data_IF_851873174015
#
_entry.id   IF_851873174015
#
_cell.length_a   1.000
_cell.length_b   1.000
_cell.length_c   1.000
_cell.angle_alpha   90.00
_cell.angle_beta   90.00
_cell.angle_gamma   90.00
#
_symmetry.space_group_name_H-M   'P 1'
#
loop_
_entity.id
_entity.type
_entity.pdbx_description
1 polymer ?
#
# COMPACT_ATOMS: atom_id res chain seq x y z
N UNK A 1 18.65 -11.60 28.20
CA UNK A 1 19.01 -12.32 27.84
C UNK A 1 18.74 -11.75 26.39
N UNK A 2 20.22 -10.71 25.35
CA UNK A 2 19.75 -10.05 24.43
C UNK A 2 20.38 -10.84 23.27
N UNK A 3 19.19 -10.83 21.83
CA UNK A 3 19.70 -10.88 20.85
C UNK A 3 20.91 -9.79 20.26
N UNK A 4 21.25 -10.04 19.73
CA UNK A 4 22.52 -8.96 19.06
C UNK A 4 21.92 -9.41 17.50
N UNK A 5 21.61 -8.64 16.52
CA UNK A 5 21.52 -8.29 14.87
C UNK A 5 22.67 -7.72 14.57
N UNK A 6 23.15 -8.41 13.40
CA UNK A 6 24.10 -7.71 12.62
C UNK A 6 23.81 -7.44 10.91
N UNK A 7 23.25 -6.30 11.10
CA UNK A 7 22.75 -5.71 9.63
C UNK A 7 24.01 -5.45 8.58
N UNK A 8 24.25 -6.20 7.92
CA UNK A 8 25.33 -5.93 6.89
C UNK A 8 24.43 -5.53 5.27
N UNK A 9 24.32 -4.25 5.22
CA UNK A 9 23.97 -3.69 3.81
C UNK A 9 24.32 -4.67 2.59
N UNK A 10 22.83 -5.15 1.77
CA UNK A 10 23.22 -5.95 0.94
C UNK A 10 22.40 -7.67 0.69
N UNK A 11 21.94 -7.87 1.37
CA UNK A 11 21.89 -9.90 1.38
C UNK A 11 20.95 -10.00 2.31
N UNK A 12 19.54 -9.33 3.07
CA UNK A 12 18.82 -9.37 3.56
C UNK A 12 19.41 -9.79 5.28
N UNK A 13 17.85 -9.92 6.17
CA UNK A 13 18.28 -10.34 7.35
C UNK A 13 18.19 -11.96 8.00
N UNK A 14 19.10 -12.49 8.29
CA UNK A 14 18.58 -13.96 8.60
C UNK A 14 18.93 -14.04 10.22
N UNK A 15 17.68 -14.89 10.67
CA UNK A 15 17.61 -14.85 12.42
C UNK A 15 17.90 -16.61 12.46
N UNK A 16 18.50 -16.83 12.89
CA UNK A 16 18.99 -18.03 13.36
C UNK A 16 18.45 -18.31 15.64
N UNK A 17 16.93 -19.19 15.01
CA UNK A 17 16.57 -20.21 15.89
C UNK A 17 16.27 -20.02 17.40
N UNK A 18 15.46 -21.06 17.61
CA UNK A 18 14.48 -21.71 18.71
C UNK A 18 14.15 -20.88 19.89
N UNK A 19 12.80 -21.44 19.73
CA UNK A 19 12.17 -22.01 20.41
C UNK A 19 10.35 -21.99 20.33
N UNK A 20 9.63 -23.19 20.33
CA UNK A 20 7.96 -22.90 19.96
C UNK A 20 7.23 -22.34 21.42
N UNK A 21 7.04 -21.16 21.12
CA UNK A 21 5.92 -20.70 22.51
C UNK A 21 4.73 -20.67 21.47
N UNK A 22 3.39 -21.15 21.98
CA UNK A 22 2.41 -20.96 22.20
C UNK A 22 1.84 -19.43 21.53
N UNK A 23 2.01 -19.03 20.85
CA UNK A 23 1.35 -17.94 20.01
C UNK A 23 -0.14 -17.74 19.97
N UNK A 24 -0.99 -16.96 20.76
CA UNK A 24 -2.43 -17.17 20.41
C UNK A 24 -2.66 -16.47 19.06
N UNK A 25 -3.43 -16.65 19.25
CA UNK A 25 -4.49 -16.84 17.58
C UNK A 25 -4.32 -14.74 17.41
N UNK A 26 -3.42 -14.65 16.55
CA UNK A 26 -3.59 -13.56 16.14
C UNK A 26 -4.78 -12.84 15.67
N UNK A 27 -5.01 -11.48 15.07
CA UNK A 27 -6.11 -11.31 14.51
C UNK A 27 -5.35 -11.26 13.25
N UNK A 28 -6.04 -12.82 12.18
CA UNK A 28 -5.05 -13.20 11.15
C UNK A 28 -5.49 -12.38 10.12
N UNK A 29 -5.98 -11.01 10.34
CA UNK A 29 -6.83 -10.06 9.10
C UNK A 29 -5.49 -9.36 8.47
N UNK A 30 -4.43 -10.07 8.04
CA UNK A 30 -3.51 -9.84 7.23
C UNK A 30 -2.61 -8.26 7.30
N UNK A 31 -1.32 -8.53 8.55
CA UNK A 31 -0.71 -7.76 8.77
C UNK A 31 0.23 -6.97 8.33
N UNK A 32 -0.38 -6.33 6.94
CA UNK A 32 0.69 -5.90 5.85
C UNK A 32 1.58 -5.19 6.21
N UNK A 33 1.69 -4.33 7.65
CA UNK A 33 2.84 -3.79 8.25
C UNK A 33 3.90 -4.37 8.46
N UNK A 34 3.92 -6.06 8.35
CA UNK A 34 5.07 -6.57 8.51
C UNK A 34 6.45 -6.56 7.37
N UNK A 35 5.68 -6.18 6.08
CA UNK A 35 6.55 -6.35 5.20
C UNK A 35 7.08 -5.19 4.54
N UNK A 36 8.10 -5.00 3.58
CA UNK A 36 9.39 -3.94 3.60
C UNK A 36 8.14 -3.11 2.53
N UNK A 37 8.91 -1.48 2.61
CA UNK A 37 8.27 -0.94 1.43
C UNK A 37 8.23 -1.55 -0.31
N UNK A 38 9.18 -1.82 -0.39
CA UNK A 38 9.34 -2.37 -1.97
C UNK A 38 9.01 -3.42 -2.11
N UNK A 39 8.56 -4.32 -1.24
CA UNK A 39 7.71 -5.84 -1.04
C UNK A 39 6.03 -5.22 -1.05
N UNK A 40 5.83 -4.19 -0.44
CA UNK A 40 4.40 -3.67 -0.49
C UNK A 40 4.20 -3.13 -2.13
N UNK A 41 5.35 -2.40 -2.56
CA UNK A 41 5.13 -2.03 -4.14
C UNK A 41 5.15 -2.79 -4.87
N UNK A 42 5.71 -3.79 -4.66
CA UNK A 42 5.86 -5.26 -5.88
C UNK A 42 4.85 -5.31 -5.95
N UNK A 43 3.95 -6.23 -4.26
CA UNK A 43 2.85 -6.68 -4.79
C UNK A 43 1.51 -5.85 -4.70
N UNK A 44 1.59 -5.07 -4.85
CA UNK A 44 0.42 -3.66 -5.21
C UNK A 44 0.63 -3.79 -6.50
N UNK A 45 1.96 -3.14 -7.50
CA UNK A 45 2.09 -3.55 -8.72
C UNK A 45 1.20 -4.71 -9.70
N UNK A 46 1.65 -5.92 -9.40
CA UNK A 46 1.30 -6.71 -9.57
C UNK A 46 -0.58 -7.10 -9.57
N UNK A 47 -1.05 -7.31 -8.03
CA UNK A 47 -2.66 -7.37 -7.75
C UNK A 47 -3.21 -5.96 -8.18
N UNK A 48 -2.88 -4.64 -8.57
CA UNK A 48 -3.51 -3.64 -8.95
C UNK A 48 -3.81 -3.52 -10.30
N UNK A 49 -2.95 -3.48 -11.20
CA UNK A 49 -2.54 -3.94 -12.58
C UNK A 49 -4.07 -4.98 -13.04
N UNK A 50 -4.22 -6.41 -12.38
CA UNK A 50 -4.50 -7.31 -12.94
C UNK A 50 -5.91 -7.19 -11.96
N UNK A 51 -6.45 -6.30 -10.94
CA UNK A 51 -7.54 -5.76 -10.40
C UNK A 51 -8.01 -5.03 -11.72
N UNK A 52 -6.99 -3.83 -12.10
CA UNK A 52 -7.71 -2.90 -12.88
C UNK A 52 -8.02 -3.63 -14.71
N UNK A 53 -7.55 -4.58 -14.77
CA UNK A 53 -7.70 -5.29 -16.22
C UNK A 53 -9.08 -6.16 -15.89
N UNK A 54 -9.58 -6.79 -14.57
CA UNK A 54 -10.24 -6.93 -14.69
C UNK A 54 -11.91 -6.12 -14.33
N UNK A 55 -11.44 -5.38 -13.36
CA UNK A 55 -12.29 -3.85 -13.54
C UNK A 55 -12.39 -3.33 -14.94
N UNK A 56 -12.13 -3.52 -15.61
CA UNK A 56 -12.55 -2.83 -17.34
C UNK A 56 -13.18 -3.63 -17.83
N UNK A 57 -13.67 -4.81 -17.28
CA UNK A 57 -14.42 -5.84 -17.65
C UNK A 57 -15.49 -6.07 -17.42
N UNK A 58 -16.11 -5.40 -16.54
CA UNK A 58 -16.60 -5.23 -15.68
C UNK A 58 -17.80 -3.87 -15.18
N UNK A 59 -16.60 -3.12 -15.47
CA UNK A 59 -16.76 -1.44 -15.14
C UNK A 59 -18.43 -1.20 -15.76
N UNK A 60 -19.20 0.07 -15.47
CA UNK A 60 -20.05 0.43 -15.51
C UNK A 60 -20.07 1.95 -15.75
N UNK A 61 -21.83 2.20 -16.52
CA UNK A 61 -20.91 4.33 -16.63
C UNK A 61 -21.80 4.57 -14.85
N UNK A 62 -21.77 4.70 -13.84
CA UNK A 62 -22.06 4.57 -12.72
C UNK A 62 -20.39 4.50 -12.01
N UNK A 63 -19.89 3.46 -12.42
CA UNK A 63 -18.36 3.66 -11.97
C UNK A 63 -17.51 4.38 -12.52
N UNK A 64 -17.67 4.71 -13.63
CA UNK A 64 -16.86 5.31 -15.01
C UNK A 64 -17.28 7.25 -14.25
N UNK A 65 -18.60 7.32 -13.68
CA UNK A 65 -19.01 8.76 -13.34
C UNK A 65 -18.24 9.36 -11.69
N UNK A 66 -17.91 8.07 -11.24
CA UNK A 66 -17.85 7.71 -9.41
C UNK A 66 -16.04 8.12 -9.66
N UNK A 67 -15.65 7.50 -10.51
CA UNK A 67 -14.08 7.74 -10.84
C UNK A 67 -13.62 9.22 -11.46
N UNK A 68 -14.38 9.93 -12.54
CA UNK A 68 -14.85 11.41 -12.90
C UNK A 68 -15.18 12.35 -11.72
N UNK A 69 -15.47 12.02 -11.11
CA UNK A 69 -16.01 13.00 -9.75
C UNK A 69 -15.01 13.07 -8.94
N UNK A 70 -13.86 11.46 -8.36
CA UNK A 70 -13.00 11.90 -7.68
C UNK A 70 -11.63 12.59 -8.65
N UNK A 71 -11.60 11.89 -9.70
CA UNK A 71 -10.23 13.23 -9.89
C UNK A 71 -11.05 14.63 -10.28
N UNK A 72 -12.40 14.97 -10.26
CA UNK A 72 -12.53 16.57 -10.47
C UNK A 72 -12.33 16.83 -8.71
N UNK A 73 -12.55 16.26 -7.78
CA UNK A 73 -11.90 16.64 -6.33
C UNK A 73 -10.49 16.51 -6.40
N UNK A 74 -9.63 15.62 -6.70
CA UNK A 74 -8.34 15.47 -6.56
C UNK A 74 -7.83 16.61 -6.98
N UNK A 75 -8.14 17.32 -8.70
CA UNK A 75 -7.34 18.30 -8.89
C UNK A 75 -8.39 19.73 -8.53
N UNK A 76 -9.40 20.04 -7.94
CA UNK A 76 -9.81 21.31 -6.74
C UNK A 76 -9.22 21.51 -5.86
N UNK A 77 -7.93 20.34 -5.01
CA UNK A 77 -7.45 20.13 -3.84
C UNK A 77 -6.07 21.23 -4.27
N UNK A 78 -6.04 21.97 -3.53
CA UNK A 78 -4.34 23.11 -3.57
C UNK A 78 -3.70 22.18 -2.59
N UNK A 79 -3.82 21.40 -1.86
CA UNK A 79 -2.87 20.77 -0.97
C UNK A 79 -2.51 19.49 -1.94
N UNK A 80 -1.78 19.66 -2.74
CA UNK A 80 -1.03 18.63 -3.50
C UNK A 80 -0.27 17.30 -2.63
N UNK A 81 -0.67 17.36 -1.08
CA UNK A 81 -0.30 16.38 -0.07
C UNK A 81 -1.52 16.09 0.52
N UNK A 82 -2.26 15.44 -0.27
CA UNK A 82 -2.40 13.92 0.39
C UNK A 82 -3.30 12.76 0.19
N UNK A 83 -2.85 11.58 0.08
CA UNK A 83 -2.97 10.01 -0.71
C UNK A 83 -4.30 9.57 -0.59
N UNK A 84 -5.44 10.49 0.00
CA UNK A 84 -6.90 10.36 0.21
C UNK A 84 -7.46 10.33 -1.11
N UNK A 85 -7.18 10.66 -2.15
CA UNK A 85 -7.97 10.74 -3.49
C UNK A 85 -7.12 9.88 -4.60
N UNK A 86 -5.88 9.42 -3.72
CA UNK A 86 -5.73 8.21 -4.69
C UNK A 86 -5.52 6.85 -4.21
N UNK A 87 -6.30 7.32 -2.98
CA UNK A 87 -7.14 5.75 -2.17
C UNK A 87 -8.30 5.84 -2.41
N UNK A 88 -9.28 6.65 -2.97
CA UNK A 88 -10.12 6.51 -3.20
C UNK A 88 -10.05 6.17 -4.93
N UNK A 89 -9.44 6.57 -5.37
CA UNK A 89 -9.56 6.09 -7.16
C UNK A 89 -9.16 4.69 -6.80
N UNK A 90 -7.64 4.10 -6.22
CA UNK A 90 -7.50 2.69 -5.99
C UNK A 90 -8.55 1.73 -5.82
N UNK A 91 -9.46 2.17 -4.84
CA UNK A 91 -10.54 1.55 -4.03
C UNK A 91 -11.89 1.49 -5.06
N UNK A 92 -12.03 2.57 -5.72
CA UNK A 92 -13.18 2.75 -6.64
C UNK A 92 -12.85 1.84 -8.03
N UNK A 93 -11.84 1.61 -8.54
CA UNK A 93 -11.29 0.85 -9.74
C UNK A 93 -11.44 -0.60 -8.97
N UNK A 94 -10.83 -1.03 -7.94
CA UNK A 94 -11.56 -2.24 -7.14
C UNK A 94 -12.85 -2.21 -6.86
N UNK A 95 -13.71 -1.48 -6.36
CA UNK A 95 -15.02 -1.74 -6.53
C UNK A 95 -15.86 -2.10 -7.76
N UNK A 96 -15.27 -1.33 -9.13
CA UNK A 96 -15.84 -1.68 -10.18
C UNK A 96 -15.81 -3.04 -10.43
N UNK A 97 -14.65 -4.03 -10.50
CA UNK A 97 -15.03 -5.09 -9.89
C UNK A 97 -16.00 -6.26 -9.79
N UNK A 98 -16.96 -5.64 -9.37
CA UNK A 98 -18.03 -6.03 -8.38
C UNK A 98 -17.43 -7.10 -7.29
N UNK A 99 -16.37 -6.91 -6.94
CA UNK A 99 -15.73 -7.64 -5.81
C UNK A 99 -15.36 -7.13 -4.15
N UNK A 100 -16.00 -6.52 -3.59
CA UNK A 100 -15.75 -6.36 -2.40
C UNK A 100 -14.42 -6.87 -1.60
N UNK A 101 -13.91 -7.90 -2.12
CA UNK A 101 -13.18 -8.44 -1.38
C UNK A 101 -12.21 -8.21 -1.97
N UNK A 102 -11.21 -7.91 -3.24
CA UNK A 102 -10.41 -7.16 -3.98
C UNK A 102 -10.42 -5.47 -3.51
N UNK A 103 -11.55 -4.88 -3.23
CA UNK A 103 -11.38 -3.36 -2.96
C UNK A 103 -10.59 -3.97 -1.48
N UNK A 104 -11.39 -4.38 -0.46
CA UNK A 104 -10.88 -4.40 0.82
C UNK A 104 -9.16 -4.76 0.92
N UNK A 105 -8.73 -6.09 -0.01
CA UNK A 105 -7.87 -5.78 -0.07
C UNK A 105 -6.57 -4.86 -0.94
N UNK A 106 -6.97 -4.07 -1.75
CA UNK A 106 -6.61 -2.44 -2.06
C UNK A 106 -6.62 -1.61 -0.97
N UNK A 107 -7.66 -1.28 -0.34
CA UNK A 107 -7.78 -0.65 0.72
C UNK A 107 -6.74 -0.82 1.77
N UNK A 108 -6.74 -2.11 2.09
CA UNK A 108 -5.79 -2.78 3.41
C UNK A 108 -4.31 -2.26 2.95
N UNK A 109 -3.77 -2.73 1.70
CA UNK A 109 -1.77 -2.73 1.16
C UNK A 109 -2.02 -1.11 1.23
N UNK A 110 -3.18 0.10 0.90
CA UNK A 110 -2.58 1.39 0.72
C UNK A 110 -2.74 1.86 2.16
N UNK A 111 -3.69 1.51 3.21
CA UNK A 111 -3.75 2.31 4.42
C UNK A 111 -2.47 1.91 5.08
N UNK A 112 -1.67 0.60 4.83
CA UNK A 112 -0.18 0.45 5.49
C UNK A 112 0.76 1.65 4.99
N UNK A 113 0.83 2.08 3.93
CA UNK A 113 1.71 3.41 3.57
C UNK A 113 2.23 4.64 4.33
N UNK A 114 0.77 5.13 5.30
CA UNK A 114 0.14 5.65 5.96
C UNK A 114 0.95 5.02 7.26
N UNK A 115 0.79 3.83 8.02
CA UNK A 115 1.24 3.73 9.58
C UNK A 115 2.91 2.92 9.03
N UNK A 116 3.43 2.73 7.94
CA UNK A 116 5.08 2.32 8.09
C UNK A 116 5.66 3.78 7.91
N UNK A 117 6.87 3.35 9.08
CA UNK A 117 7.71 4.53 9.04
C UNK A 117 8.92 4.81 8.21
N UNK A 118 9.02 3.63 7.72
CA UNK A 118 9.73 3.94 6.45
C UNK A 118 9.54 4.44 5.21
N UNK A 119 7.97 4.35 4.91
CA UNK A 119 7.51 5.03 3.98
C UNK A 119 7.23 6.48 4.06
N UNK A 120 7.06 7.15 5.45
CA UNK A 120 7.44 8.38 5.50
C UNK A 120 8.87 9.27 5.63
N UNK A 121 9.79 7.95 5.31
CA UNK A 121 11.60 9.06 4.99
C UNK A 121 11.49 8.85 3.46
N UNK A 122 11.01 8.00 2.99
CA UNK A 122 10.75 8.22 1.41
C UNK A 122 10.19 8.98 0.46
N UNK A 123 9.22 9.35 1.36
CA UNK A 123 8.24 10.67 0.63
C UNK A 123 8.27 12.04 0.82
N UNK A 124 9.72 11.75 2.48
CA UNK A 124 10.31 13.35 1.96
C UNK A 124 10.55 13.82 0.42
N UNK A 125 10.66 14.78 -0.33
CA UNK A 125 11.38 15.27 -0.95
C UNK A 125 12.88 15.06 -0.91
N UNK A 126 13.73 14.93 -0.88
CA UNK A 126 15.29 15.14 -1.12
C UNK A 126 15.24 16.82 -1.44
N UNK A 127 15.23 17.23 -1.01
CA UNK A 127 15.72 18.45 -0.80
C UNK A 127 16.93 18.54 -1.62
N UNK A 128 17.16 18.72 -2.49
CA UNK A 128 18.74 18.55 -3.25
C UNK A 128 19.24 20.42 -2.92
N UNK A 129 19.91 19.94 -1.64
CA UNK A 129 20.95 21.24 -1.50
C UNK A 129 21.69 20.59 -2.06
N UNK A 130 21.74 20.55 -3.65
CA UNK A 130 23.58 21.12 -4.15
C UNK A 130 23.13 22.82 -4.86
N UNK A 131 23.79 23.49 -4.13
CA UNK A 131 24.04 24.58 -4.71
C UNK A 131 24.21 25.46 -3.92
N UNK A 132 25.57 26.54 -3.57
CA UNK A 132 26.96 26.26 -4.11
C UNK A 132 27.92 26.32 -3.03
#
# INVERSE_FOLDING_TARGET
MKATFEVRKGSGIHVISNHPKHQQIADESLEFANYGPFELLQARQLIESNIAEFAATQVTKQDIMKLMEIQEKARKEKCFRDSEWDLQFHVQVALATQNTALAAIVEKMWTQRVHNPYWKKTARPYRLTYRR
#
